data_IF_887571987965
#
_entry.id   IF_887571987965
#
_cell.length_a   1.000
_cell.length_b   1.000
_cell.length_c   1.000
_cell.angle_alpha   90.00
_cell.angle_beta   90.00
_cell.angle_gamma   90.00
#
_symmetry.space_group_name_H-M   'P 1'
#
loop_
_entity.id
_entity.type
_entity.pdbx_description
1 polymer ?
#
# COMPACT_ATOMS: atom_id res chain seq x y z
N UNK A 1 -23.68 -44.81 -62.59
CA UNK A 1 -23.25 -43.70 -61.63
C UNK A 1 -24.19 -44.18 -60.07
N UNK A 2 -22.94 -43.95 -59.33
CA UNK A 2 -22.48 -43.12 -58.26
C UNK A 2 -23.61 -44.18 -57.06
N UNK A 3 -22.76 -44.98 -56.22
CA UNK A 3 -22.84 -45.68 -54.91
C UNK A 3 -23.06 -45.17 -53.44
N UNK A 4 -23.60 -45.90 -52.67
CA UNK A 4 -23.76 -45.04 -51.18
C UNK A 4 -22.36 -45.34 -50.12
N UNK A 5 -22.21 -44.64 -49.86
CA UNK A 5 -21.80 -44.69 -48.38
C UNK A 5 -21.18 -43.13 -46.98
N UNK A 6 -21.21 -42.89 -46.11
CA UNK A 6 -21.05 -43.18 -44.77
C UNK A 6 -19.80 -41.93 -44.28
N UNK A 7 -20.11 -41.39 -43.14
CA UNK A 7 -18.52 -40.66 -42.47
C UNK A 7 -18.80 -39.28 -42.62
N UNK A 8 -19.20 -38.81 -40.97
CA UNK A 8 -18.81 -37.28 -40.75
C UNK A 8 -17.70 -36.87 -40.57
N UNK A 9 -18.32 -35.77 -40.28
CA UNK A 9 -17.57 -34.98 -39.32
C UNK A 9 -18.50 -33.85 -38.95
N UNK A 10 -18.22 -33.62 -37.15
CA UNK A 10 -19.06 -32.64 -36.89
C UNK A 10 -17.80 -31.00 -37.14
N UNK A 11 -17.69 -30.42 -37.61
CA UNK A 11 -17.30 -29.19 -37.33
C UNK A 11 -18.10 -28.55 -36.16
N UNK A 12 -17.03 -28.75 -34.97
CA UNK A 12 -17.53 -28.24 -33.86
C UNK A 12 -17.25 -26.53 -34.33
N UNK A 13 -18.21 -25.63 -34.32
CA UNK A 13 -18.65 -24.16 -34.16
C UNK A 13 -17.54 -23.69 -32.94
N UNK A 14 -16.92 -22.72 -33.58
CA UNK A 14 -16.07 -21.49 -32.83
C UNK A 14 -16.65 -20.80 -32.29
N UNK A 15 -17.10 -21.45 -30.86
CA UNK A 15 -17.55 -21.07 -29.92
C UNK A 15 -16.16 -20.64 -28.49
N UNK A 16 -16.46 -19.18 -28.79
CA UNK A 16 -16.47 -18.10 -27.75
C UNK A 16 -15.46 -17.76 -26.75
N UNK A 17 -14.00 -17.86 -27.54
CA UNK A 17 -13.10 -17.23 -26.49
C UNK A 17 -13.22 -15.54 -26.25
N UNK A 18 -14.21 -15.44 -26.36
CA UNK A 18 -14.72 -13.92 -26.41
C UNK A 18 -14.99 -13.46 -24.46
N UNK A 19 -13.62 -13.84 -23.57
CA UNK A 19 -13.43 -13.89 -22.46
C UNK A 19 -13.11 -12.10 -22.41
N UNK A 20 -14.10 -11.46 -22.06
CA UNK A 20 -14.28 -10.20 -22.14
C UNK A 20 -12.54 -9.54 -21.32
N UNK A 21 -11.47 -8.63 -21.99
CA UNK A 21 -10.93 -8.11 -21.50
C UNK A 21 -11.62 -6.94 -20.84
N UNK A 22 -10.62 -6.45 -19.38
CA UNK A 22 -10.97 -5.52 -18.98
C UNK A 22 -11.29 -4.39 -19.24
N UNK A 23 -12.96 -4.13 -19.50
CA UNK A 23 -12.92 -2.65 -20.05
C UNK A 23 -13.17 -1.52 -19.55
N UNK A 24 -12.23 -1.45 -18.15
CA UNK A 24 -11.46 -0.32 -17.97
C UNK A 24 -9.82 -1.32 -17.05
N UNK A 25 -8.79 -0.94 -18.29
CA UNK A 25 -7.86 -1.18 -18.11
C UNK A 25 -7.46 0.19 -17.65
N UNK A 26 -7.27 0.40 -16.16
CA UNK A 26 -7.02 1.44 -15.45
C UNK A 26 -6.20 2.19 -16.21
N UNK A 27 -6.12 3.34 -16.72
CA UNK A 27 -5.74 3.90 -18.09
C UNK A 27 -3.88 3.68 -17.86
N UNK A 28 -3.51 3.10 -19.00
CA UNK A 28 -2.01 3.03 -19.53
C UNK A 28 -1.06 3.31 -18.44
N UNK A 29 -0.75 2.12 -17.70
CA UNK A 29 0.09 2.23 -16.77
C UNK A 29 1.82 2.99 -16.99
N UNK A 30 1.46 4.00 -17.12
CA UNK A 30 2.43 4.83 -16.98
C UNK A 30 2.96 5.00 -15.22
N UNK A 31 4.10 4.08 -14.89
CA UNK A 31 5.06 4.53 -14.02
C UNK A 31 6.45 4.65 -14.27
N UNK A 32 7.01 5.33 -15.19
CA UNK A 32 7.87 5.81 -15.92
C UNK A 32 7.75 7.22 -14.90
N UNK A 33 6.84 7.51 -14.44
CA UNK A 33 7.50 9.11 -13.08
C UNK A 33 7.17 8.35 -11.76
N UNK A 34 7.13 7.19 -11.80
CA UNK A 34 7.36 7.03 -10.21
C UNK A 34 8.32 7.23 -9.95
N UNK A 35 8.40 7.49 -8.46
CA UNK A 35 9.53 7.88 -7.10
C UNK A 35 11.11 6.81 -7.29
N UNK A 36 10.48 5.40 -7.50
CA UNK A 36 11.50 4.73 -7.41
C UNK A 36 12.04 4.09 -8.53
N UNK A 37 11.09 3.93 -10.10
CA UNK A 37 11.71 3.84 -11.43
C UNK A 37 12.32 4.72 -11.71
N UNK A 38 12.49 6.22 -11.30
CA UNK A 38 13.07 7.12 -11.80
C UNK A 38 14.28 7.35 -11.54
N UNK A 39 14.74 6.25 -10.54
CA UNK A 39 16.22 6.50 -9.65
C UNK A 39 16.60 4.69 -9.95
N UNK A 40 15.89 4.11 -10.66
CA UNK A 40 16.66 2.90 -11.11
C UNK A 40 17.68 3.05 -12.31
N UNK A 41 18.51 1.99 -12.32
CA UNK A 41 19.52 2.63 -13.59
C UNK A 41 18.97 1.89 -14.82
N UNK A 42 19.69 2.14 -15.87
CA UNK A 42 18.80 1.37 -17.38
C UNK A 42 18.21 0.43 -17.53
N UNK A 43 19.13 -0.79 -17.23
CA UNK A 43 19.16 -1.70 -16.77
C UNK A 43 17.92 -2.54 -16.39
N UNK A 44 17.68 -1.83 -15.16
CA UNK A 44 16.72 -1.90 -14.07
C UNK A 44 15.18 -1.58 -14.55
N UNK A 45 15.29 -0.13 -15.07
CA UNK A 45 14.46 0.52 -15.81
C UNK A 45 13.60 -0.38 -16.90
N UNK A 46 14.70 -1.01 -17.64
CA UNK A 46 14.06 -1.92 -18.56
C UNK A 46 13.93 -3.37 -18.66
N UNK A 47 14.51 -3.81 -17.01
CA UNK A 47 13.51 -4.93 -16.43
C UNK A 47 12.06 -4.87 -15.63
N UNK A 48 12.07 -3.89 -15.32
CA UNK A 48 10.62 -3.42 -14.92
C UNK A 48 9.53 -3.18 -15.91
N UNK A 49 10.10 -2.14 -17.02
CA UNK A 49 9.18 -2.19 -18.40
C UNK A 49 9.08 -3.60 -18.72
N UNK A 50 9.72 -4.46 -19.15
CA UNK A 50 9.51 -5.07 -19.93
C UNK A 50 8.69 -6.58 -19.22
N UNK A 51 8.71 -6.70 -17.79
CA UNK A 51 8.14 -7.38 -16.91
C UNK A 51 6.86 -6.87 -16.77
N UNK A 52 6.34 -5.98 -16.05
CA UNK A 52 5.04 -5.25 -16.34
C UNK A 52 4.43 -5.62 -17.76
N UNK A 53 5.02 -4.77 -18.55
CA UNK A 53 4.48 -5.18 -20.03
C UNK A 53 4.39 -6.61 -20.42
N UNK A 54 4.61 -7.29 -20.02
CA UNK A 54 4.65 -8.88 -20.54
C UNK A 54 3.36 -9.68 -18.82
N UNK A 55 3.61 -8.97 -17.58
CA UNK A 55 2.46 -9.05 -17.38
C UNK A 55 1.02 -8.46 -17.45
N UNK A 56 1.32 -7.41 -17.71
CA UNK A 56 -0.14 -7.01 -18.41
C UNK A 56 -1.01 -7.55 -19.15
N UNK A 57 -0.13 -8.36 -20.75
CA UNK A 57 -0.12 -8.93 -21.37
C UNK A 57 -0.54 -10.54 -20.94
N UNK A 58 -0.31 -10.98 -19.98
CA UNK A 58 -0.66 -12.16 -19.27
C UNK A 58 0.61 -13.54 -19.77
N UNK A 59 1.67 -12.54 -20.28
CA UNK A 59 2.62 -13.54 -21.01
C UNK A 59 3.48 -14.50 -20.04
N UNK A 60 4.09 -15.66 -20.34
CA UNK A 60 4.70 -16.51 -19.62
C UNK A 60 5.87 -16.38 -18.80
N UNK A 61 6.72 -16.09 -19.81
CA UNK A 61 7.86 -15.71 -19.73
C UNK A 61 8.46 -14.16 -20.65
N UNK A 62 9.54 -13.94 -20.52
CA UNK A 62 10.19 -12.70 -21.22
C UNK A 62 11.73 -13.11 -21.36
N UNK A 63 12.47 -12.85 -22.72
CA UNK A 63 13.72 -13.68 -22.90
C UNK A 63 14.68 -11.62 -22.78
N UNK A 64 15.39 -11.82 -21.88
CA UNK A 64 16.36 -10.57 -21.94
C UNK A 64 18.09 -10.88 -22.18
N UNK A 65 18.46 -9.58 -23.32
CA UNK A 65 19.56 -9.81 -23.59
C UNK A 65 20.65 -9.63 -22.48
N UNK A 66 21.68 -11.14 -22.46
CA UNK A 66 23.36 -10.68 -21.52
C UNK A 66 23.59 -9.55 -21.40
N UNK A 67 23.20 -8.68 -22.31
CA UNK A 67 23.90 -7.12 -22.31
C UNK A 67 23.44 -6.59 -21.41
N UNK A 68 22.46 -6.65 -20.59
CA UNK A 68 21.90 -6.05 -19.51
C UNK A 68 22.37 -6.30 -18.23
N UNK A 69 23.39 -7.60 -18.39
CA UNK A 69 24.19 -7.70 -17.22
C UNK A 69 23.11 -7.69 -16.18
N UNK A 70 21.89 -8.30 -15.93
CA UNK A 70 20.62 -8.21 -14.82
C UNK A 70 21.33 -9.42 -13.71
N UNK A 71 21.81 -9.14 -12.80
CA UNK A 71 21.79 -9.62 -11.35
C UNK A 71 20.71 -10.20 -10.84
N UNK A 72 21.01 -11.18 -9.64
CA UNK A 72 19.51 -11.81 -9.29
C UNK A 72 19.63 -10.20 -8.11
N UNK A 73 19.92 -9.41 -7.53
CA UNK A 73 19.70 -8.11 -6.73
C UNK A 73 18.99 -7.35 -7.28
N UNK A 74 19.00 -7.24 -8.85
CA UNK A 74 18.43 -6.58 -9.94
C UNK A 74 17.19 -7.06 -9.80
N UNK A 75 17.11 -8.55 -9.88
CA UNK A 75 15.72 -9.18 -10.26
C UNK A 75 14.99 -8.43 -8.30
N UNK A 76 15.61 -8.85 -7.50
CA UNK A 76 14.98 -8.81 -6.26
C UNK A 76 14.58 -7.38 -5.96
N UNK A 77 15.36 -6.63 -6.58
CA UNK A 77 14.76 -5.00 -6.39
C UNK A 77 13.17 -4.49 -7.34
N UNK A 78 13.59 -4.95 -8.82
CA UNK A 78 12.32 -5.21 -9.26
C UNK A 78 10.83 -5.99 -9.54
N UNK A 79 11.55 -7.08 -8.53
CA UNK A 79 10.53 -8.12 -8.02
C UNK A 79 9.95 -7.68 -6.40
N UNK A 80 10.29 -6.68 -5.15
CA UNK A 80 9.79 -5.42 -4.73
C UNK A 80 9.03 -5.06 -4.95
N UNK A 81 9.28 -3.93 -5.87
CA UNK A 81 8.81 -2.81 -7.18
C UNK A 81 7.44 -3.22 -7.28
N UNK A 82 7.63 -4.06 -8.20
CA UNK A 82 6.20 -5.02 -8.25
C UNK A 82 5.18 -5.13 -8.01
N UNK A 83 5.54 -5.55 -6.78
CA UNK A 83 4.71 -6.06 -5.68
C UNK A 83 4.09 -4.83 -4.91
N UNK A 84 4.78 -4.23 -4.34
CA UNK A 84 4.30 -2.70 -3.89
C UNK A 84 4.02 -1.34 -4.16
N UNK A 85 4.48 -1.41 -5.60
CA UNK A 85 4.14 0.01 -6.34
C UNK A 85 3.35 -0.15 -7.59
N UNK A 86 3.52 -1.19 -7.62
CA UNK A 86 2.50 -1.56 -8.98
C UNK A 86 1.34 -2.93 -8.45
N UNK A 87 0.74 -2.49 -7.23
CA UNK A 87 -0.43 -3.62 -6.32
C UNK A 87 -1.56 -4.21 -6.95
N UNK A 88 -1.96 -3.54 -8.40
CA UNK A 88 -3.05 -3.79 -9.62
C UNK A 88 -2.48 -5.30 -10.19
N UNK A 89 -1.09 -5.48 -9.84
CA UNK A 89 -0.57 -6.74 -10.57
C UNK A 89 -0.42 -8.24 -9.55
N UNK A 90 -0.87 -7.58 -8.69
CA UNK A 90 -0.50 -8.85 -7.35
C UNK A 90 -1.40 -10.37 -7.99
N UNK A 91 -2.22 -10.48 -8.41
CA UNK A 91 -2.33 -11.86 -9.22
C UNK A 91 -1.17 -12.50 -10.14
N UNK A 92 -0.16 -11.62 -10.51
CA UNK A 92 0.75 -12.03 -10.97
C UNK A 92 2.05 -12.43 -9.86
N UNK A 93 2.52 -13.71 -10.18
CA UNK A 93 3.84 -14.23 -9.28
C UNK A 93 5.05 -13.70 -10.44
N UNK A 94 6.07 -12.80 -9.96
CA UNK A 94 7.17 -12.37 -10.48
C UNK A 94 7.85 -13.84 -10.25
N UNK A 95 7.85 -14.99 -10.81
CA UNK A 95 7.99 -16.21 -10.82
C UNK A 95 9.85 -16.36 -11.30
N UNK A 96 10.29 -17.86 -11.60
CA UNK A 96 11.33 -18.59 -11.57
C UNK A 96 11.79 -17.47 -12.55
N UNK A 97 13.42 -17.88 -12.47
CA UNK A 97 14.40 -16.92 -13.64
C UNK A 97 15.61 -18.32 -14.34
N UNK A 98 16.00 -17.89 -15.10
CA UNK A 98 17.18 -18.54 -16.09
C UNK A 98 18.71 -17.78 -16.13
N UNK A 99 19.69 -18.00 -15.12
CA UNK A 99 20.57 -16.76 -15.10
C UNK A 99 22.03 -17.63 -15.29
N UNK A 100 22.81 -17.39 -16.29
CA UNK A 100 23.96 -18.02 -16.70
C UNK A 100 24.83 -16.63 -16.95
N UNK A 101 25.88 -15.92 -16.28
CA UNK A 101 26.24 -15.26 -15.19
C UNK A 101 25.13 -14.47 -15.04
N UNK A 102 24.25 -13.80 -15.65
CA UNK A 102 23.17 -12.98 -15.98
C UNK A 102 21.75 -13.73 -15.69
N UNK A 103 21.09 -12.69 -15.88
CA UNK A 103 19.32 -13.63 -15.75
C UNK A 103 19.35 -12.99 -17.41
N UNK A 104 18.61 -13.86 -18.17
CA UNK A 104 18.46 -14.36 -19.52
C UNK A 104 16.81 -14.39 -19.74
N UNK A 105 16.35 -15.01 -18.84
CA UNK A 105 14.93 -15.55 -18.78
C UNK A 105 14.14 -15.10 -17.79
N UNK A 106 12.84 -14.72 -17.39
CA UNK A 106 11.42 -14.82 -16.40
C UNK A 106 10.68 -15.50 -16.54
N UNK A 107 10.09 -16.02 -15.75
CA UNK A 107 8.80 -16.65 -15.95
C UNK A 107 7.73 -16.28 -14.92
N UNK A 108 6.70 -16.26 -15.43
CA UNK A 108 5.63 -15.37 -14.92
C UNK A 108 4.35 -16.49 -14.75
N UNK A 109 3.91 -17.07 -13.53
CA UNK A 109 2.72 -17.47 -12.95
C UNK A 109 1.68 -16.51 -12.72
N UNK A 110 0.47 -17.14 -12.74
CA UNK A 110 -0.95 -16.28 -12.73
C UNK A 110 -1.70 -17.05 -12.42
N UNK A 111 -2.79 -16.61 -11.16
CA UNK A 111 -3.63 -17.15 -10.44
C UNK A 111 -4.76 -17.87 -11.85
N UNK A 112 -5.26 -18.54 -11.43
CA UNK A 112 -6.77 -19.65 -12.70
C UNK A 112 -7.18 -18.41 -12.50
N UNK A 113 -8.08 -17.52 -11.65
CA UNK A 113 -9.16 -16.56 -11.45
C UNK A 113 -8.65 -15.04 -12.08
N UNK A 114 -7.02 -14.83 -12.63
CA UNK A 114 -6.73 -13.51 -12.65
C UNK A 114 -7.37 -12.28 -13.31
N UNK A 115 -7.91 -12.96 -14.05
CA UNK A 115 -9.12 -11.90 -14.88
C UNK A 115 -10.17 -11.16 -14.07
N UNK A 116 -10.86 -12.58 -13.17
CA UNK A 116 -11.94 -11.85 -12.28
C UNK A 116 -11.26 -11.19 -11.45
N UNK A 117 -10.42 -11.67 -10.56
CA UNK A 117 -9.51 -10.77 -9.12
C UNK A 117 -9.38 -9.34 -10.04
N UNK A 118 -8.91 -9.19 -10.94
CA UNK A 118 -8.49 -7.65 -11.35
C UNK A 118 -9.66 -6.82 -11.83
N UNK A 119 -10.60 -7.66 -12.16
CA UNK A 119 -11.85 -6.95 -12.44
C UNK A 119 -12.33 -6.41 -11.14
N UNK A 120 -12.37 -7.59 -10.41
CA UNK A 120 -12.91 -6.96 -8.85
C UNK A 120 -12.47 -6.04 -8.07
N UNK A 121 -10.75 -6.02 -8.24
CA UNK A 121 -10.12 -5.07 -7.63
C UNK A 121 -10.46 -3.65 -8.20
N UNK A 122 -10.57 -3.80 -9.46
CA UNK A 122 -10.95 -2.34 -10.34
C UNK A 122 -12.82 -1.86 -9.90
N UNK A 123 -13.01 -2.88 -10.08
CA UNK A 123 -14.81 -2.61 -9.70
C UNK A 123 -14.75 -1.74 -8.00
N UNK A 124 -14.21 -2.31 -7.50
CA UNK A 124 -13.76 -1.84 -5.48
C UNK A 124 -12.95 -0.68 -5.74
N UNK A 125 -12.50 -0.72 -6.06
CA UNK A 125 -11.42 0.56 -6.08
C UNK A 125 -12.23 1.97 -6.56
N UNK A 126 -13.09 1.63 -8.06
CA UNK A 126 -13.76 2.72 -8.86
C UNK A 126 -14.52 3.13 -7.63
N UNK A 127 -15.76 2.15 -7.18
CA UNK A 127 -16.80 2.73 -5.51
C UNK A 127 -15.82 3.23 -4.62
N UNK A 128 -14.74 3.15 -4.64
CA UNK A 128 -14.15 3.39 -3.45
C UNK A 128 -13.86 4.85 -3.85
N UNK A 129 -13.09 5.23 -4.76
CA UNK A 129 -13.09 6.54 -5.30
C UNK A 129 -14.06 7.28 -5.54
N UNK A 130 -15.20 6.61 -5.89
CA UNK A 130 -16.50 7.75 -6.17
C UNK A 130 -17.73 8.05 -4.70
N UNK A 131 -17.29 7.20 -3.86
CA UNK A 131 -18.02 7.42 -2.44
C UNK A 131 -17.46 8.51 -1.87
N UNK A 132 -15.58 8.65 -2.51
CA UNK A 132 -15.03 9.81 -1.47
C UNK A 132 -14.85 10.83 -2.15
N UNK A 133 -14.96 11.38 -2.93
CA UNK A 133 -15.49 11.99 -3.93
C UNK A 133 -15.91 13.68 -2.95
N UNK A 134 -16.72 13.63 -2.46
CA UNK A 134 -17.97 14.59 -1.62
C UNK A 134 -17.60 14.81 -0.18
N UNK A 135 -16.39 15.09 0.26
CA UNK A 135 -16.23 15.65 1.23
C UNK A 135 -14.30 16.67 1.20
N UNK A 136 -14.34 17.35 1.99
CA UNK A 136 -13.42 18.14 2.58
C UNK A 136 -12.17 17.22 2.90
N UNK A 137 -12.42 16.56 3.14
CA UNK A 137 -11.21 15.71 3.72
C UNK A 137 -10.15 14.59 2.59
N UNK A 138 -8.66 14.96 2.56
CA UNK A 138 -7.22 14.25 2.12
C UNK A 138 -8.16 12.92 1.86
N UNK A 139 -7.63 12.28 0.61
CA UNK A 139 -7.25 10.81 0.48
C UNK A 139 -7.16 9.64 1.55
N UNK A 140 -5.66 10.55 2.00
CA UNK A 140 -5.42 9.27 3.36
C UNK A 140 -6.76 8.93 4.64
N UNK A 141 -7.16 10.42 4.86
CA UNK A 141 -8.17 10.70 6.20
C UNK A 141 -9.59 10.00 5.71
N UNK A 142 -9.86 9.86 3.84
CA UNK A 142 -10.84 9.25 3.55
C UNK A 142 -10.68 7.67 3.49
N UNK A 143 -9.38 7.40 3.22
CA UNK A 143 -9.05 6.08 3.18
C UNK A 143 -9.33 5.50 4.40
N UNK A 144 -8.15 6.27 5.35
CA UNK A 144 -8.21 5.70 6.84
C UNK A 144 -9.87 5.34 7.82
N UNK A 145 -10.33 6.66 7.33
CA UNK A 145 -12.44 6.00 7.91
C UNK A 145 -12.68 5.25 7.18
N UNK A 146 -12.56 4.47 5.94
CA UNK A 146 -13.01 3.87 5.23
C UNK A 146 -12.61 2.18 5.71
N UNK A 147 -11.31 2.18 6.13
CA UNK A 147 -10.89 0.66 6.12
C UNK A 147 -11.49 0.68 7.85
N UNK A 148 -11.19 1.33 8.69
CA UNK A 148 -11.61 1.26 10.41
C UNK A 148 -12.94 0.67 10.48
N UNK A 149 -14.34 1.29 9.16
CA UNK A 149 -15.61 0.43 9.29
C UNK A 149 -15.02 -0.53 8.48
N UNK A 150 -14.03 -1.44 7.67
CA UNK A 150 -14.81 -1.94 6.19
C UNK A 150 -13.95 -3.18 6.70
N UNK A 151 -12.61 -3.09 7.42
CA UNK A 151 -11.80 -3.88 7.55
C UNK A 151 -10.79 -4.12 8.29
N UNK A 152 -10.18 -5.50 9.52
CA UNK A 152 -9.42 -5.36 10.37
C UNK A 152 -8.02 -5.65 9.77
N UNK A 153 -7.16 -5.56 10.99
CA UNK A 153 -5.80 -6.34 11.13
C UNK A 153 -5.65 -7.74 11.54
N UNK A 154 -5.10 -8.80 10.31
CA UNK A 154 -5.63 -9.80 9.97
C UNK A 154 -4.49 -10.39 10.85
N UNK A 155 -4.30 -11.68 11.39
CA UNK A 155 -3.76 -12.60 11.74
C UNK A 155 -3.33 -13.04 10.88
N UNK A 156 -1.83 -13.56 10.26
CA UNK A 156 -0.49 -14.01 9.28
C UNK A 156 -1.32 -15.61 9.48
N UNK A 157 -1.75 -16.26 10.57
CA UNK A 157 -1.84 -17.15 10.78
C UNK A 157 -3.32 -18.22 10.02
N UNK A 158 -4.34 -17.19 9.95
CA UNK A 158 -5.44 -16.92 9.59
C UNK A 158 -5.44 -17.89 7.90
N UNK A 159 -5.05 -19.00 7.91
CA UNK A 159 -5.01 -20.03 6.65
C UNK A 159 -5.90 -19.63 5.30
N UNK A 160 -7.30 -19.47 5.55
CA UNK A 160 -8.08 -18.91 4.64
C UNK A 160 -8.15 -17.68 3.95
N UNK A 161 -6.92 -17.37 4.10
CA UNK A 161 -6.92 -15.79 4.06
C UNK A 161 -5.93 -15.31 3.82
N UNK A 162 -4.72 -15.88 3.63
CA UNK A 162 -3.53 -16.07 3.69
C UNK A 162 -3.18 -14.65 2.40
N UNK A 163 -3.31 -15.69 1.53
CA UNK A 163 -2.70 -14.68 -0.08
C UNK A 163 -3.49 -13.53 -0.16
N UNK A 164 -4.93 -13.46 0.00
CA UNK A 164 -5.87 -12.16 0.17
C UNK A 164 -5.16 -11.39 1.12
N UNK A 165 -4.71 -11.27 2.36
CA UNK A 165 -4.30 -10.11 3.26
C UNK A 165 -3.34 -9.23 3.00
N UNK A 166 -2.29 -10.15 1.92
CA UNK A 166 -1.00 -9.03 1.34
C UNK A 166 -1.12 -8.57 0.46
N UNK A 167 -2.58 -8.91 -0.18
CA UNK A 167 -2.71 -8.17 -1.66
C UNK A 167 -3.95 -6.98 -1.09
N UNK A 168 -3.81 -6.13 -2.20
CA UNK A 168 -4.43 -4.65 -2.52
C UNK A 168 -6.41 -4.78 -2.49
N UNK A 169 -6.57 -6.35 -2.47
CA UNK A 169 -7.98 -6.96 -1.99
C UNK A 169 -8.43 -7.55 -0.79
N UNK A 170 -7.28 -7.49 0.18
CA UNK A 170 -7.41 -8.25 1.61
C UNK A 170 -8.36 -6.72 2.62
N UNK A 171 -8.18 -5.65 2.29
CA UNK A 171 -9.12 -4.30 2.94
C UNK A 171 -10.58 -4.68 2.61
N UNK A 172 -10.40 -4.75 1.26
CA UNK A 172 -12.24 -5.20 0.83
C UNK A 172 -13.24 -6.19 1.31
N UNK A 173 -12.11 -7.46 1.74
CA UNK A 173 -12.56 -8.85 1.81
C UNK A 173 -12.74 -8.70 3.61
N UNK A 174 -12.34 -7.46 4.04
CA UNK A 174 -12.71 -7.62 5.74
C UNK A 174 -11.58 -7.59 6.09
N UNK A 175 -10.32 -8.07 6.06
CA UNK A 175 -9.11 -8.57 6.40
C UNK A 175 -7.84 -8.20 5.86
N UNK A 176 -7.26 -8.08 5.79
CA UNK A 176 -5.41 -7.43 5.65
C UNK A 176 -4.43 -7.17 6.61
N UNK A 177 -3.45 -7.59 6.31
CA UNK A 177 -2.13 -6.90 7.25
C UNK A 177 -1.69 -5.73 6.71
N UNK A 178 -0.08 -5.56 7.16
CA UNK A 178 0.70 -3.70 6.86
C UNK A 178 0.65 -3.98 5.41
N UNK A 179 0.99 -5.01 4.26
CA UNK A 179 1.47 -5.38 2.98
C UNK A 179 0.13 -4.75 2.68
N UNK A 180 -1.04 -5.46 2.65
CA UNK A 180 -2.67 -5.15 2.13
C UNK A 180 -2.61 -4.01 1.61
N UNK A 181 -2.95 -2.87 3.00
CA UNK A 181 -3.09 -1.71 3.59
C UNK A 181 -2.85 -1.20 2.76
N UNK A 182 -1.19 -0.97 2.67
CA UNK A 182 -0.34 0.04 2.39
C UNK A 182 -0.29 -0.22 0.38
N UNK A 183 -0.27 -1.38 -0.38
CA UNK A 183 -0.72 -1.56 -1.21
C UNK A 183 -1.78 -0.70 -2.22
N UNK A 184 -2.93 -1.43 -1.08
CA UNK A 184 -4.31 -0.36 -1.42
C UNK A 184 -4.25 1.34 -1.73
N UNK A 185 -3.80 1.79 -0.15
CA UNK A 185 -3.60 2.94 -0.36
C UNK A 185 -2.47 3.66 -1.57
N UNK A 186 -1.60 2.74 -1.83
CA UNK A 186 -0.32 3.09 -3.13
C UNK A 186 -1.63 3.11 -4.32
N UNK A 187 -2.22 1.92 -4.55
CA UNK A 187 -3.09 2.36 -6.00
C UNK A 187 -4.30 3.28 -5.76
N UNK A 188 -4.52 3.62 -4.70
CA UNK A 188 -5.76 4.86 -4.67
C UNK A 188 -4.96 6.03 -5.34
N UNK A 189 -4.11 5.88 -4.21
CA UNK A 189 -2.96 7.64 -4.62
C UNK A 189 -2.55 7.89 -6.09
N UNK A 190 -2.12 6.37 -6.63
CA UNK A 190 -1.77 5.99 -7.75
C UNK A 190 -3.26 6.95 -9.29
N UNK A 191 -4.13 6.40 -8.98
CA UNK A 191 -5.49 6.79 -10.12
C UNK A 191 -5.59 8.13 -9.76
N UNK A 192 -5.54 8.68 -8.42
CA UNK A 192 -5.92 10.10 -8.03
C UNK A 192 -5.20 11.00 -7.97
N UNK A 193 -3.88 10.25 -9.38
CA UNK A 193 -2.34 11.08 -9.41
C UNK A 193 -1.97 12.06 -8.02
N UNK A 194 -1.55 11.45 -6.71
CA UNK A 194 -1.21 11.54 -5.76
C UNK A 194 0.16 10.87 -5.70
N UNK A 195 1.17 11.88 -5.50
CA UNK A 195 2.62 11.40 -5.09
C UNK A 195 2.20 10.36 -3.74
N UNK A 196 2.60 9.05 -3.68
CA UNK A 196 3.02 8.37 -2.95
C UNK A 196 3.73 6.95 -3.21
N UNK A 197 4.47 6.37 -2.44
CA UNK A 197 5.12 5.29 -2.02
C UNK A 197 4.72 4.23 -1.14
N UNK A 198 5.60 2.65 -1.16
CA UNK A 198 5.63 1.85 -0.09
C UNK A 198 6.22 1.89 0.44
N UNK A 199 6.95 1.55 1.67
CA UNK A 199 7.77 2.20 2.39
C UNK A 199 8.15 0.19 2.77
N UNK A 200 8.80 -0.46 3.09
CA UNK A 200 9.39 -1.49 4.20
C UNK A 200 10.45 -1.74 4.95
N UNK A 201 10.33 -2.18 5.97
CA UNK A 201 11.52 -2.79 6.61
C UNK A 201 11.19 -2.75 8.16
N UNK A 202 11.91 -2.93 8.77
CA UNK A 202 11.64 -3.12 10.84
C UNK A 202 10.71 -2.00 11.18
N UNK A 203 9.56 -2.42 11.94
CA UNK A 203 9.07 -1.13 12.90
C UNK A 203 9.53 -0.87 13.75
N UNK A 204 9.63 -0.12 14.28
CA UNK A 204 9.97 0.48 15.58
C UNK A 204 9.92 -0.84 17.04
N UNK A 205 9.02 -1.78 16.93
CA UNK A 205 9.24 -3.18 17.84
C UNK A 205 10.31 -4.12 17.06
N UNK A 206 10.82 -4.02 16.06
CA UNK A 206 11.71 -5.06 15.59
C UNK A 206 11.05 -5.75 13.86
N UNK A 207 9.56 -5.81 14.17
CA UNK A 207 8.91 -6.85 13.20
C UNK A 207 9.45 -6.13 11.85
N UNK A 208 9.09 -7.31 10.67
CA UNK A 208 9.40 -7.09 9.26
C UNK A 208 7.57 -6.11 9.17
N UNK A 209 7.55 -4.62 8.75
CA UNK A 209 6.48 -4.19 8.22
C UNK A 209 6.26 -3.16 7.28
N UNK A 210 5.10 -2.86 6.56
CA UNK A 210 5.21 -2.47 5.53
C UNK A 210 3.84 -0.97 5.70
N UNK A 211 4.70 0.28 5.46
CA UNK A 211 3.57 1.86 5.29
C UNK A 211 3.91 2.18 4.04
N UNK A 212 3.40 3.70 4.68
CA UNK A 212 3.27 4.45 3.00
C UNK A 212 3.94 6.22 3.59
N UNK A 213 4.65 6.43 2.11
CA UNK A 213 4.66 8.28 2.38
C UNK A 213 4.27 8.51 1.38
N UNK A 214 3.42 9.91 1.99
CA UNK A 214 3.14 11.00 0.90
C UNK A 214 3.46 11.91 0.75
N UNK A 215 3.54 12.60 -0.40
CA UNK A 215 3.81 14.00 -0.74
C UNK A 215 2.61 15.04 -0.53
N UNK A 216 2.68 15.82 0.25
CA UNK A 216 2.23 17.16 1.08
C UNK A 216 2.16 18.51 0.51
N UNK A 217 2.19 19.38 -0.05
CA UNK A 217 2.70 20.30 -0.93
C UNK A 217 4.06 19.91 -1.48
N UNK A 218 4.93 20.47 -0.24
CA UNK A 218 6.62 20.36 -0.56
C UNK A 218 7.15 18.91 0.45
N UNK A 219 6.44 19.08 1.38
CA UNK A 219 6.91 17.89 2.22
C UNK A 219 6.42 16.82 2.13
N UNK A 220 7.23 15.41 2.66
CA UNK A 220 6.90 13.61 2.93
C UNK A 220 6.56 13.82 4.20
N UNK A 221 5.67 12.62 4.11
CA UNK A 221 4.78 12.37 5.97
C UNK A 221 5.05 10.73 5.57
N UNK A 222 5.00 10.13 6.28
CA UNK A 222 4.80 9.12 7.12
C UNK A 222 3.35 8.74 7.26
N UNK A 223 2.36 7.11 6.78
CA UNK A 223 1.29 7.32 7.06
C UNK A 223 1.40 5.37 7.19
N UNK A 224 1.26 5.15 8.68
CA UNK A 224 1.12 3.68 9.10
C UNK A 224 -0.10 3.62 9.54
N UNK A 225 -1.45 3.07 8.32
CA UNK A 225 -2.86 2.65 8.20
C UNK A 225 -3.09 1.81 9.46
N UNK A 226 -2.22 0.64 9.87
CA UNK A 226 -2.57 -0.65 10.66
C UNK A 226 -2.16 -0.45 11.83
N UNK A 227 -0.72 0.71 12.23
CA UNK A 227 -0.75 1.17 13.21
C UNK A 227 -1.66 2.36 13.92
N UNK A 228 -2.37 3.05 12.90
CA UNK A 228 -3.35 3.89 13.17
C UNK A 228 -4.86 2.95 13.92
N UNK A 229 -4.91 1.91 13.02
CA UNK A 229 -6.37 0.72 13.42
C UNK A 229 -6.20 0.21 14.95
N UNK A 230 -4.79 0.51 15.17
CA UNK A 230 -4.81 -0.78 16.25
C UNK A 230 -4.86 0.57 17.67
N UNK A 231 -5.42 1.49 17.86
CA UNK A 231 -5.14 2.99 18.35
C UNK A 231 -6.61 3.19 18.11
N UNK A 232 -6.97 3.91 19.59
CA UNK A 232 -7.74 5.08 19.65
C UNK A 232 -8.14 6.38 19.00
N UNK A 233 -6.93 6.58 18.45
CA UNK A 233 -6.47 7.37 17.83
C UNK A 233 -5.37 7.61 16.54
N UNK A 234 -5.11 8.07 15.37
CA UNK A 234 -4.27 7.54 14.41
C UNK A 234 -2.92 8.24 14.54
N UNK A 235 -2.49 7.99 15.76
CA UNK A 235 -1.24 8.54 16.33
C UNK A 235 0.02 8.35 14.91
N UNK A 236 0.15 7.67 14.14
CA UNK A 236 0.62 7.16 12.69
C UNK A 236 -0.07 8.48 11.61
N UNK A 237 0.00 8.85 11.34
CA UNK A 237 -0.84 9.58 10.54
C UNK A 237 -0.12 11.13 10.34
N UNK A 238 0.49 11.17 8.84
CA UNK A 238 0.67 12.07 8.43
C UNK A 238 2.21 12.48 9.60
N UNK A 239 3.24 11.64 9.72
CA UNK A 239 4.33 11.85 10.97
C UNK A 239 5.52 11.72 10.32
N UNK A 240 6.48 12.25 10.72
CA UNK A 240 7.67 12.33 10.54
C UNK A 240 8.54 11.35 11.14
N UNK A 241 9.91 11.20 10.09
CA UNK A 241 10.63 9.45 10.74
C UNK A 241 11.31 9.22 11.97
N UNK A 242 11.45 10.35 12.69
CA UNK A 242 11.56 10.74 14.38
C UNK A 242 9.88 9.93 14.53
N UNK A 243 9.17 10.15 14.79
CA UNK A 243 8.05 10.14 15.32
C UNK A 243 7.53 8.43 15.13
N UNK A 244 7.81 8.42 13.76
CA UNK A 244 6.93 7.24 13.01
C UNK A 244 7.89 5.92 13.81
N UNK A 245 9.23 6.13 14.09
CA UNK A 245 10.58 5.17 14.50
C UNK A 245 11.27 4.10 13.75
N UNK A 246 10.28 3.82 12.73
CA UNK A 246 10.78 2.59 11.43
C UNK A 246 11.89 2.54 11.07
N UNK A 247 12.55 1.61 11.06
CA UNK A 247 13.72 1.62 9.97
C UNK A 247 13.48 1.32 8.35
N UNK A 248 13.53 2.36 7.55
CA UNK A 248 13.99 1.93 6.16
C UNK A 248 15.07 0.97 5.32
N UNK A 249 14.49 -0.11 4.78
CA UNK A 249 15.21 -0.83 4.52
C UNK A 249 15.30 -0.52 2.92
N UNK A 250 14.89 0.50 2.69
CA UNK A 250 15.13 0.39 0.70
C UNK A 250 16.51 0.54 0.18
N UNK A 251 16.85 -0.56 -0.81
CA UNK A 251 17.80 -0.24 -1.71
C UNK A 251 17.85 1.18 -2.25
N UNK A 252 16.56 1.92 -2.66
CA UNK A 252 16.53 3.10 -3.24
C UNK A 252 16.13 3.60 -2.12
N UNK A 253 16.86 5.21 -1.77
CA UNK A 253 16.94 5.95 -0.66
C UNK A 253 15.02 6.74 -0.55
N UNK A 254 14.79 6.73 -0.01
CA UNK A 254 13.15 7.35 -0.04
C UNK A 254 13.22 9.05 0.00
N UNK A 255 12.00 9.46 0.55
CA UNK A 255 12.05 10.61 1.28
C UNK A 255 12.67 10.76 2.27
N UNK A 256 12.68 11.99 2.68
CA UNK A 256 13.03 12.08 4.28
C UNK A 256 11.58 12.37 4.97
N UNK A 257 11.15 12.10 5.37
CA UNK A 257 10.34 12.53 6.39
C UNK A 257 10.62 13.98 7.63
N UNK A 258 10.52 15.26 7.47
CA UNK A 258 11.13 16.15 8.26
C UNK A 258 10.24 16.30 9.22
N UNK A 259 9.32 16.54 9.27
CA UNK A 259 8.13 17.47 10.16
C UNK A 259 6.62 16.53 10.75
N UNK A 260 6.21 17.36 11.75
CA UNK A 260 4.72 16.32 12.08
C UNK A 260 3.91 17.72 11.66
N UNK A 261 3.93 18.88 11.08
CA UNK A 261 2.57 19.67 11.21
C UNK A 261 1.46 19.25 10.89
N UNK A 262 0.98 18.64 10.09
CA UNK A 262 0.28 17.48 9.34
C UNK A 262 -0.32 16.42 10.09
N UNK A 263 0.18 16.09 11.08
CA UNK A 263 0.41 14.72 12.03
C UNK A 263 -1.24 14.95 12.59
N UNK A 264 -2.09 13.87 12.46
CA UNK A 264 -2.88 14.01 13.49
C UNK A 264 -2.92 14.65 14.76
N UNK A 265 -2.07 14.09 15.40
CA UNK A 265 -1.85 14.91 16.93
C UNK A 265 -1.35 16.66 16.67
N UNK A 266 -0.91 17.15 15.91
CA UNK A 266 -0.75 18.58 15.97
C UNK A 266 -1.67 19.11 15.22
N UNK A 267 -3.02 18.54 14.03
CA UNK A 267 -3.42 19.16 13.82
C UNK A 267 -4.98 18.91 14.73
N UNK A 268 -5.12 18.43 15.66
CA UNK A 268 -6.05 18.46 16.76
C UNK A 268 -5.37 18.97 18.24
N UNK A 269 -4.48 19.74 18.22
CA UNK A 269 -3.44 19.96 19.30
C UNK A 269 -3.90 19.11 20.21
N UNK A 270 -3.20 17.98 20.23
CA UNK A 270 -2.69 17.15 21.18
C UNK A 270 -1.46 16.90 21.36
N UNK A 271 -0.36 17.91 21.30
CA UNK A 271 1.21 17.66 21.17
C UNK A 271 1.35 18.75 22.38
N UNK A 272 2.24 17.87 23.19
CA UNK A 272 2.25 18.96 24.53
C UNK A 272 3.64 18.69 24.56
N UNK A 273 4.86 19.71 24.88
CA UNK A 273 5.85 19.60 25.14
C UNK A 273 6.09 20.19 26.27
N UNK A 274 5.42 20.87 27.28
CA UNK A 274 5.93 21.64 28.06
C UNK A 274 4.59 21.15 29.56
N UNK A 275 4.64 21.40 31.02
CA UNK A 275 3.76 21.09 31.63
C UNK A 275 2.52 21.59 31.46
N UNK A 276 2.85 23.44 31.11
CA UNK A 276 1.48 24.27 30.54
C UNK A 276 1.09 23.70 28.97
N UNK A 277 1.64 22.78 28.59
CA UNK A 277 0.76 22.62 27.06
C UNK A 277 -0.12 21.52 27.66
N UNK A 278 0.75 20.08 28.81
CA UNK A 278 -0.04 19.33 29.19
C UNK A 278 -1.55 19.96 30.20
N UNK A 279 -1.44 20.83 30.60
CA UNK A 279 -2.94 21.31 31.54
C UNK A 279 -3.39 21.54 30.48
N UNK A 280 -3.12 22.48 29.16
CA UNK A 280 -4.08 23.00 28.28
C UNK A 280 -4.87 21.53 27.52
N UNK A 281 -3.86 20.79 27.23
CA UNK A 281 -4.17 19.66 26.12
C UNK A 281 -5.41 18.63 26.76
N UNK A 282 -5.05 18.61 28.36
CA UNK A 282 -5.91 17.88 29.43
C UNK A 282 -7.01 18.97 29.69
N UNK A 283 -7.20 19.99 29.99
CA UNK A 283 -8.41 20.58 30.54
C UNK A 283 -9.67 20.71 29.12
N UNK A 284 -8.74 21.30 27.52
CA UNK A 284 -9.29 21.04 26.41
C UNK A 284 -10.02 19.69 26.03
N UNK A 285 -9.57 18.84 26.50
CA UNK A 285 -10.13 16.98 26.12
C UNK A 285 -10.97 17.10 27.41
N UNK A 286 -10.63 17.25 29.00
CA UNK A 286 -11.96 17.22 29.84
C UNK A 286 -12.76 17.58 29.36
N UNK A 287 -13.14 19.04 29.28
CA UNK A 287 -14.02 19.61 29.19
C UNK A 287 -14.64 19.13 27.75
N UNK A 288 -14.43 18.46 27.04
CA UNK A 288 -15.09 17.65 26.12
C UNK A 288 -15.82 16.14 25.96
N UNK A 289 -15.40 15.69 27.07
CA UNK A 289 -15.90 14.46 27.86
C UNK A 289 -15.23 12.92 27.45
N UNK A 290 -13.57 13.85 26.76
CA UNK A 290 -12.78 12.54 25.95
C UNK A 290 -11.71 12.12 27.11
N UNK A 291 -11.20 10.82 26.71
CA UNK A 291 -9.95 10.72 27.28
C UNK A 291 -8.77 11.22 27.08
N UNK A 292 -8.27 11.70 27.53
CA UNK A 292 -7.18 13.26 27.93
C UNK A 292 -5.95 12.03 27.32
N UNK A 293 -5.95 12.46 25.63
CA UNK A 293 -4.29 12.01 25.46
C UNK A 293 -3.55 12.87 24.71
N UNK A 294 -2.27 13.01 24.94
CA UNK A 294 -1.06 13.74 24.63
C UNK A 294 -0.05 12.88 24.31
N UNK A 295 0.90 13.39 22.99
CA UNK A 295 1.93 13.07 22.96
C UNK A 295 3.14 13.88 23.79
N UNK A 296 3.78 13.60 24.70
CA UNK A 296 4.99 14.59 24.92
C UNK A 296 5.84 13.95 25.67
N UNK A 297 7.62 14.81 26.03
CA UNK A 297 8.81 14.24 26.25
C UNK A 297 8.67 14.37 27.76
N UNK A 298 7.89 14.73 28.54
CA UNK A 298 7.73 14.85 29.72
C UNK A 298 7.39 13.39 30.44
N UNK A 299 8.01 12.63 31.07
CA UNK A 299 7.98 11.31 31.42
C UNK A 299 6.70 11.42 32.00
N UNK A 300 5.41 9.72 31.68
CA UNK A 300 4.21 9.99 32.04
C UNK A 300 4.10 10.16 33.65
N UNK A 301 4.89 9.85 34.81
CA UNK A 301 4.18 9.86 35.91
C UNK A 301 4.36 11.29 35.92
N UNK A 302 5.65 12.14 35.71
CA UNK A 302 4.95 13.85 36.19
C UNK A 302 3.95 14.17 34.89
N UNK A 303 3.74 13.67 34.17
CA UNK A 303 2.81 13.97 33.13
C UNK A 303 1.04 14.25 33.69
N UNK A 304 0.85 12.65 34.75
CA UNK A 304 -0.13 12.04 35.58
C UNK A 304 -0.26 13.32 36.75
N UNK A 305 0.78 13.51 37.47
CA UNK A 305 0.84 14.72 38.35
C UNK A 305 0.61 15.85 37.84
N UNK A 306 0.47 16.35 36.42
CA UNK A 306 0.39 17.98 36.33
C UNK A 306 -1.03 17.89 35.90
N UNK A 307 -1.61 16.74 35.11
CA UNK A 307 -3.06 16.62 35.27
C UNK A 307 -3.93 16.45 36.61
N UNK A 308 -3.54 15.56 38.04
CA UNK A 308 -3.82 15.81 39.20
C UNK A 308 -3.75 17.12 39.47
N UNK A 309 -3.09 17.56 39.74
CA UNK A 309 -2.56 19.03 40.21
C UNK A 309 -3.50 20.01 39.43
N UNK A 310 -3.98 20.34 38.12
CA UNK A 310 -5.17 21.27 37.09
C UNK A 310 -6.32 20.32 38.00
N UNK A 311 -6.55 18.90 38.13
CA UNK A 311 -7.61 19.03 38.70
C UNK A 311 -8.27 19.29 40.17
N UNK A 312 -7.27 19.01 40.79
CA UNK A 312 -7.13 19.79 42.43
C UNK A 312 -7.62 21.09 42.87
N UNK A 313 -6.76 22.02 41.82
CA UNK A 313 -7.15 23.66 42.10
C UNK A 313 -8.39 24.10 41.38
N UNK A 314 -8.83 23.28 40.48
CA UNK A 314 -9.83 23.55 40.34
C UNK A 314 -11.20 22.67 40.70
N UNK A 315 -11.92 23.47 42.12
CA UNK A 315 -13.02 22.63 42.42
C UNK A 315 -14.66 22.68 40.76
N UNK A 316 -14.56 21.06 40.55
CA UNK A 316 -15.44 20.92 39.38
C UNK A 316 -16.79 21.22 39.56
#
# INVERSE_FOLDING_TARGET
MKGKTVGGVKQISDSKNNQTRPKQQLKLYGFANDYYYVKFKKAQQVLATRSVNAMIQLQQSIVLPESLKITIDDYKLIRKFIAYEIPELYMCDFGSYIANPYITKLNFSYDTNTIQLQNTLIYNVTKLIQSTTSSRNTLAQKYLVWITKHSRYGNIAETNMKHSQFSPLGPFNGVAVCAGFAKLFKLLSKLLNKASICVTGPASNGENHAWNMQKIGLSWYNLDFTWCLKQEFPRYFNVSNKLLGHRNDSVVKTPVCSTDRLSYMVKNKMWADTPEDIQKCFADQFKKGKICIFNNKIPPQKSLEICQTWLTQREL
#
